data_IF_552458218598
#
_entry.id   IF_552458218598
#
_cell.length_a   1.000
_cell.length_b   1.000
_cell.length_c   1.000
_cell.angle_alpha   90.00
_cell.angle_beta   90.00
_cell.angle_gamma   90.00
#
_symmetry.space_group_name_H-M   'P 1'
#
loop_
_entity.id
_entity.type
_entity.pdbx_description
1 polymer ?
#
# COMPACT_ATOMS: atom_id res chain seq x y z
N UNK A 1 -2.00 -29.83 20.39
CA UNK A 1 -3.17 -28.60 21.28
C UNK A 1 -2.40 -27.31 21.84
N UNK A 2 -1.43 -27.35 22.60
CA UNK A 2 -0.47 -26.58 22.68
C UNK A 2 0.78 -26.09 21.39
N UNK A 3 0.55 -27.11 20.99
CA UNK A 3 2.09 -26.54 19.55
C UNK A 3 1.16 -25.64 19.03
N UNK A 4 -0.11 -26.35 18.45
CA UNK A 4 -1.10 -25.01 17.27
C UNK A 4 -1.72 -23.78 17.50
N UNK A 5 -1.79 -23.65 19.02
CA UNK A 5 -2.32 -22.26 19.74
C UNK A 5 -1.06 -21.42 19.62
N UNK A 6 0.36 -21.76 19.94
CA UNK A 6 1.33 -21.26 19.49
C UNK A 6 1.89 -20.65 18.14
N UNK A 7 1.67 -21.48 17.10
CA UNK A 7 1.48 -21.60 15.65
C UNK A 7 0.58 -20.90 15.25
N UNK A 8 -0.49 -20.46 15.38
CA UNK A 8 -1.54 -19.82 15.58
C UNK A 8 -1.03 -18.50 15.81
N UNK A 9 -0.99 -17.88 16.87
CA UNK A 9 -0.31 -16.57 17.00
C UNK A 9 0.39 -16.06 16.75
N UNK A 10 1.47 -16.99 15.93
CA UNK A 10 2.88 -16.71 15.36
C UNK A 10 2.34 -15.71 14.09
N UNK A 11 1.66 -16.44 13.38
CA UNK A 11 0.71 -16.11 11.69
C UNK A 11 0.13 -15.37 12.23
N UNK A 12 -0.89 -15.17 12.86
CA UNK A 12 -1.72 -13.65 13.10
C UNK A 12 -1.05 -12.15 13.28
N UNK A 13 -0.01 -12.98 14.25
CA UNK A 13 0.97 -11.97 14.95
C UNK A 13 1.90 -11.43 13.61
N UNK A 14 2.58 -11.98 12.67
CA UNK A 14 2.84 -11.95 11.39
C UNK A 14 1.97 -10.57 9.88
N UNK A 15 0.95 -11.38 9.90
CA UNK A 15 0.30 -10.59 8.94
C UNK A 15 -0.08 -8.90 9.65
N UNK A 16 -0.82 -8.98 11.06
CA UNK A 16 -0.36 -7.89 12.00
C UNK A 16 0.61 -7.11 11.04
N UNK A 17 2.27 -7.47 11.84
CA UNK A 17 3.55 -6.87 11.78
C UNK A 17 3.40 -6.91 10.01
N UNK A 18 3.11 -7.56 9.41
CA UNK A 18 3.02 -6.99 7.70
C UNK A 18 1.79 -5.84 7.10
N UNK A 19 1.28 -5.77 8.28
CA UNK A 19 0.01 -4.78 7.50
C UNK A 19 -0.01 -3.58 8.19
N UNK A 20 0.86 -3.77 9.32
CA UNK A 20 1.39 -2.25 10.21
C UNK A 20 2.61 -1.84 9.27
N UNK A 21 3.38 -2.70 8.95
CA UNK A 21 4.88 -2.03 8.10
C UNK A 21 4.25 -1.83 6.65
N UNK A 22 3.53 -2.16 6.05
CA UNK A 22 2.49 -1.55 5.02
C UNK A 22 2.01 -0.07 5.19
N UNK A 23 1.10 -0.38 6.25
CA UNK A 23 0.28 1.04 6.77
C UNK A 23 1.57 2.37 6.66
N UNK A 24 2.83 1.81 7.78
CA UNK A 24 3.87 2.86 7.58
C UNK A 24 4.37 3.34 6.57
N UNK A 25 4.48 2.31 5.59
CA UNK A 25 4.98 2.77 3.98
C UNK A 25 4.23 4.12 3.43
N UNK A 26 2.69 3.63 3.26
CA UNK A 26 1.32 3.97 2.63
C UNK A 26 1.64 5.62 3.19
N UNK A 27 1.68 5.70 4.81
CA UNK A 27 1.64 6.86 5.59
C UNK A 27 2.83 7.98 4.85
N UNK A 28 4.26 7.42 4.88
CA UNK A 28 5.11 8.21 4.02
C UNK A 28 5.07 8.38 2.38
N UNK A 29 4.40 7.82 1.66
CA UNK A 29 3.85 7.76 0.41
C UNK A 29 3.09 9.05 0.27
N UNK A 30 2.21 9.17 1.26
CA UNK A 30 1.01 10.26 1.84
C UNK A 30 1.52 11.67 1.99
N UNK A 31 2.55 11.57 2.70
CA UNK A 31 2.86 12.71 3.51
C UNK A 31 3.27 13.43 1.80
N UNK A 32 4.17 13.04 0.67
CA UNK A 32 4.68 13.42 -0.11
C UNK A 32 3.32 13.98 -1.40
N UNK A 33 2.38 12.87 -1.02
CA UNK A 33 1.25 13.11 -1.94
C UNK A 33 0.17 14.08 -1.45
N UNK A 34 0.01 14.48 -0.29
CA UNK A 34 -1.05 15.61 0.04
C UNK A 34 -0.98 17.05 -0.52
N UNK A 35 0.65 16.57 -0.94
CA UNK A 35 0.95 18.21 -1.89
C UNK A 35 -0.11 18.75 -2.90
N UNK A 36 -1.02 17.56 -3.50
CA UNK A 36 -2.10 17.75 -4.75
C UNK A 36 -3.05 18.44 -3.90
N UNK A 37 -3.21 18.26 -2.67
CA UNK A 37 -4.75 18.39 -2.22
C UNK A 37 -4.69 19.59 -1.75
N UNK A 38 -3.74 20.68 -1.57
CA UNK A 38 -3.36 21.88 -1.30
C UNK A 38 -3.32 23.40 -1.74
N UNK A 39 -4.41 24.11 -1.46
CA UNK A 39 -4.57 25.30 -1.94
C UNK A 39 -5.31 25.36 -3.18
N UNK A 40 -4.85 26.08 -4.60
CA UNK A 40 -5.40 26.27 -5.82
C UNK A 40 -4.96 24.55 -6.32
N UNK A 41 -4.00 24.20 -6.21
CA UNK A 41 -3.58 22.87 -6.75
C UNK A 41 -4.66 21.64 -7.04
N UNK A 42 -5.79 21.73 -6.01
CA UNK A 42 -6.82 21.14 -6.14
C UNK A 42 -7.86 21.40 -7.58
N UNK A 43 -7.83 22.29 -8.41
CA UNK A 43 -7.98 22.64 -9.88
C UNK A 43 -7.49 22.92 -11.08
N UNK A 44 -6.37 23.00 -10.50
CA UNK A 44 -5.60 23.63 -12.05
C UNK A 44 -4.52 22.28 -11.78
N UNK A 45 -3.61 22.97 -12.76
CA UNK A 45 -2.23 22.39 -13.29
C UNK A 45 -1.27 22.31 -11.46
N UNK A 46 -0.38 21.60 -11.24
CA UNK A 46 0.03 21.60 -10.26
C UNK A 46 1.19 22.65 -10.38
N UNK A 47 1.71 23.53 -9.28
CA UNK A 47 3.00 24.11 -9.44
C UNK A 47 4.22 23.32 -9.91
N UNK A 48 5.11 23.53 -10.62
CA UNK A 48 6.63 23.52 -11.07
C UNK A 48 7.04 22.34 -9.65
N UNK A 49 7.76 23.09 -8.47
CA UNK A 49 8.33 22.91 -7.83
C UNK A 49 7.36 21.67 -6.79
N UNK A 50 5.60 21.52 -6.96
CA UNK A 50 5.54 20.31 -6.40
C UNK A 50 5.41 19.23 -6.93
N UNK A 51 5.62 19.53 -8.68
CA UNK A 51 5.14 18.53 -9.53
C UNK A 51 6.97 17.85 -9.42
N UNK A 52 8.03 18.41 -9.10
CA UNK A 52 9.17 18.18 -8.95
C UNK A 52 9.71 17.52 -7.78
N UNK A 53 9.02 17.76 -6.41
CA UNK A 53 9.05 17.02 -5.29
C UNK A 53 8.58 15.85 -5.47
N UNK A 54 7.23 15.69 -6.13
CA UNK A 54 6.47 14.37 -5.99
C UNK A 54 7.33 13.48 -6.99
N UNK A 55 7.64 14.04 -7.92
CA UNK A 55 8.42 13.03 -8.90
C UNK A 55 10.06 12.74 -8.14
N UNK A 56 10.77 13.50 -8.10
CA UNK A 56 11.92 13.40 -7.22
C UNK A 56 11.68 12.15 -5.98
N UNK A 57 10.65 11.51 -5.25
CA UNK A 57 10.62 11.26 -4.50
C UNK A 57 10.34 9.74 -5.09
N UNK A 58 9.53 9.60 -6.18
CA UNK A 58 8.76 8.38 -6.91
C UNK A 58 10.39 7.69 -7.47
N UNK A 59 10.82 9.00 -8.46
CA UNK A 59 11.97 8.43 -9.00
C UNK A 59 12.90 7.61 -8.39
N UNK A 60 13.11 8.25 -6.66
CA UNK A 60 13.64 7.47 -5.94
C UNK A 60 13.26 6.34 -5.28
N UNK A 61 12.27 6.29 -4.91
CA UNK A 61 11.55 4.97 -4.18
C UNK A 61 11.45 3.99 -5.00
N UNK A 62 11.04 3.96 -6.42
CA UNK A 62 10.76 3.12 -7.54
C UNK A 62 12.21 2.89 -8.27
N UNK A 63 12.30 3.63 -8.76
CA UNK A 63 14.25 3.03 -9.75
C UNK A 63 15.43 3.36 -8.90
N UNK A 64 15.77 3.94 -7.93
CA UNK A 64 16.94 4.26 -7.25
C UNK A 64 17.22 3.55 -6.46
N UNK A 65 16.64 3.52 -5.50
CA UNK A 65 16.40 2.96 -4.20
C UNK A 65 15.99 1.46 -4.47
N UNK A 66 16.61 0.63 -5.22
CA UNK A 66 15.56 -0.79 -5.59
C UNK A 66 16.17 -2.01 -4.26
N UNK A 67 16.62 -1.70 -3.23
CA UNK A 67 16.59 -2.70 -2.01
C UNK A 67 15.02 -2.33 -1.25
N UNK A 68 14.49 -0.91 -1.20
CA UNK A 68 13.22 -0.55 -0.67
C UNK A 68 12.39 -1.28 -1.38
N UNK A 69 12.15 -1.33 -2.67
CA UNK A 69 10.97 -1.58 -3.85
C UNK A 69 10.80 -3.31 -3.75
N UNK A 70 11.74 -3.91 -3.49
CA UNK A 70 11.71 -5.44 -3.11
C UNK A 70 11.76 -5.39 -1.46
N UNK A 71 11.49 -5.06 -0.84
CA UNK A 71 11.21 -4.62 0.72
C UNK A 71 10.24 -4.62 1.06
N UNK A 72 9.45 -3.86 0.23
CA UNK A 72 8.06 -3.42 0.03
C UNK A 72 7.02 -4.33 -0.83
N UNK A 73 7.49 -4.91 -2.03
CA UNK A 73 7.01 -6.47 -2.48
C UNK A 73 7.31 -7.37 -1.69
N UNK A 74 8.22 -7.76 -0.90
CA UNK A 74 8.42 -8.98 -0.34
C UNK A 74 7.07 -8.72 0.89
N UNK A 75 7.15 -7.76 1.67
CA UNK A 75 6.36 -7.36 2.83
C UNK A 75 4.68 -7.56 2.32
N UNK A 76 4.02 -7.41 0.90
CA UNK A 76 3.03 -7.60 0.57
C UNK A 76 2.65 -9.05 0.19
N UNK A 77 3.64 -9.99 -0.34
CA UNK A 77 3.46 -10.88 -0.67
C UNK A 77 3.85 -11.95 0.66
N UNK A 78 4.54 -11.74 1.45
CA UNK A 78 4.48 -12.41 2.77
C UNK A 78 3.39 -11.96 3.34
N UNK A 79 2.79 -10.93 3.69
CA UNK A 79 1.48 -10.52 4.14
C UNK A 79 0.40 -11.19 3.54
N UNK A 80 0.67 -11.69 2.48
CA UNK A 80 -0.71 -12.27 1.57
C UNK A 80 -0.76 -13.54 1.83
N UNK A 81 0.57 -14.12 1.29
CA UNK A 81 0.86 -15.73 1.65
C UNK A 81 0.28 -15.91 3.57
N UNK A 82 0.70 -14.86 4.41
CA UNK A 82 0.74 -15.41 5.52
C UNK A 82 -0.85 -15.48 5.61
N UNK A 83 -1.91 -14.69 4.97
CA UNK A 83 -3.53 -14.85 5.31
C UNK A 83 -3.96 -15.98 4.55
N UNK A 84 -3.21 -16.44 3.66
CA UNK A 84 -3.43 -17.53 2.68
C UNK A 84 -3.43 -18.78 3.95
N UNK A 85 -2.01 -18.87 4.83
CA UNK A 85 -2.06 -19.98 5.24
C UNK A 85 -2.85 -19.74 6.41
N UNK A 86 -3.26 -18.36 7.26
CA UNK A 86 -4.31 -18.63 7.63
C UNK A 86 -5.44 -18.93 7.61
N UNK A 87 -6.23 -18.81 6.36
CA UNK A 87 -7.12 -19.03 6.32
C UNK A 87 -7.42 -20.42 5.64
N UNK A 88 -6.35 -21.75 5.20
CA UNK A 88 -5.53 -23.00 5.31
C UNK A 88 -6.10 -24.10 6.14
N UNK A 89 -5.55 -23.31 7.54
CA UNK A 89 -5.57 -23.38 8.95
C UNK A 89 -6.71 -23.53 9.67
N UNK A 90 -7.95 -22.42 9.20
CA UNK A 90 -9.27 -22.85 9.66
C UNK A 90 -9.15 -21.76 10.83
N UNK A 91 -8.55 -21.09 11.75
CA UNK A 91 -7.80 -20.47 12.86
C UNK A 91 -9.00 -19.33 13.28
N UNK A 92 -9.76 -19.05 12.16
CA UNK A 92 -10.50 -18.04 12.02
C UNK A 92 -11.73 -17.48 11.85
N UNK A 93 -12.79 -17.15 11.91
CA UNK A 93 -14.11 -17.16 11.40
C UNK A 93 -13.60 -16.68 10.18
N UNK A 94 -14.57 -17.94 9.21
CA UNK A 94 -14.17 -17.56 7.96
C UNK A 94 -14.27 -16.86 7.16
N UNK A 95 -15.29 -15.79 7.67
CA UNK A 95 -15.58 -14.60 6.65
C UNK A 95 -14.73 -13.83 7.07
N UNK A 96 -13.92 -13.61 8.18
CA UNK A 96 -12.82 -12.48 8.47
C UNK A 96 -11.65 -13.15 7.66
N UNK A 97 -11.05 -13.96 7.85
CA UNK A 97 -10.28 -14.60 6.89
C UNK A 97 -10.57 -13.93 4.97
N UNK A 98 -11.76 -14.70 4.61
CA UNK A 98 -11.83 -14.14 3.28
C UNK A 98 -11.76 -12.57 3.13
N UNK A 99 -12.48 -11.69 3.86
CA UNK A 99 -12.76 -10.37 3.91
C UNK A 99 -11.15 -9.77 3.58
N UNK A 100 -10.07 -10.06 4.91
CA UNK A 100 -8.30 -9.95 4.79
C UNK A 100 -8.17 -10.12 3.58
N UNK A 101 -8.13 -11.77 3.22
CA UNK A 101 -7.73 -11.73 1.97
C UNK A 101 -8.15 -10.83 0.89
N UNK A 102 -9.24 -10.93 0.73
CA UNK A 102 -9.83 -9.83 -0.23
C UNK A 102 -9.21 -8.46 -0.75
N UNK A 103 -9.45 -7.81 0.60
CA UNK A 103 -8.78 -6.26 0.92
C UNK A 103 -7.95 -6.35 0.51
N UNK A 104 -6.92 -6.97 1.01
CA UNK A 104 -5.26 -7.54 0.78
C UNK A 104 -4.87 -7.71 -0.47
N UNK A 105 -5.82 -8.48 -1.64
CA UNK A 105 -5.74 -8.56 -3.25
C UNK A 105 -6.23 -7.32 -3.90
N UNK A 106 -7.14 -6.84 -3.13
CA UNK A 106 -7.43 -5.41 -3.71
C UNK A 106 -6.42 -4.27 -3.88
N UNK A 107 -5.91 -4.18 -2.32
CA UNK A 107 -4.89 -3.09 -2.31
C UNK A 107 -3.62 -3.49 -3.62
N UNK A 108 -2.98 -4.74 -2.89
CA UNK A 108 -1.90 -5.43 -3.82
C UNK A 108 -2.22 -5.21 -5.50
N UNK A 109 -3.85 -5.72 -6.22
CA UNK A 109 -3.78 -5.47 -7.47
C UNK A 109 -3.92 -4.01 -7.57
N UNK A 110 -4.53 -3.08 -7.11
CA UNK A 110 -4.43 -1.62 -7.53
C UNK A 110 -2.87 -1.08 -7.37
N UNK A 111 -2.37 -1.42 -6.38
CA UNK A 111 -0.51 -0.70 -6.32
C UNK A 111 -0.13 -1.05 -7.44
N UNK A 112 -0.04 -2.60 -8.11
CA UNK A 112 0.80 -3.26 -8.75
C UNK A 112 0.16 -2.62 -9.95
N UNK A 113 -1.40 -2.88 -10.53
CA UNK A 113 -1.74 -2.50 -12.12
C UNK A 113 -1.94 -0.80 -12.02
N UNK A 114 -1.73 0.15 -11.16
CA UNK A 114 -1.63 1.43 -11.71
C UNK A 114 -1.26 2.22 -10.69
N UNK A 115 -0.48 1.74 -9.20
CA UNK A 115 -0.25 3.04 -8.42
C UNK A 115 1.31 3.06 -9.48
N UNK A 116 2.22 1.56 -9.21
CA UNK A 116 3.54 1.70 -9.14
C UNK A 116 3.98 2.26 -10.81
N UNK A 117 2.82 1.32 -11.82
CA UNK A 117 3.29 2.04 -13.24
C UNK A 117 3.13 3.72 -12.96
N UNK A 118 2.24 4.30 -12.75
CA UNK A 118 1.75 5.76 -12.84
C UNK A 118 2.88 6.31 -11.80
N UNK A 119 3.53 6.09 -10.52
CA UNK A 119 4.83 6.52 -9.93
C UNK A 119 6.25 6.27 -11.05
N UNK A 120 6.07 5.36 -11.49
CA UNK A 120 7.79 4.69 -12.62
C UNK A 120 7.68 6.44 -14.01
N UNK A 121 6.20 6.17 -14.70
CA UNK A 121 6.27 7.62 -15.18
C UNK A 121 6.22 8.79 -15.01
N UNK A 122 5.49 9.04 -14.06
CA UNK A 122 5.72 10.56 -13.25
C UNK A 122 7.32 11.13 -12.70
N UNK A 123 8.09 10.02 -12.10
CA UNK A 123 9.59 9.98 -11.86
C UNK A 123 10.26 10.27 -13.07
N UNK A 124 10.29 9.61 -14.34
CA UNK A 124 10.58 10.59 -15.56
C UNK A 124 10.73 11.42 -15.97
N UNK A 125 9.53 12.51 -15.63
CA UNK A 125 9.43 13.97 -16.16
C UNK A 125 9.10 14.19 -17.43
N UNK A 126 8.93 13.13 -18.30
CA UNK A 126 8.66 13.13 -19.70
C UNK A 126 7.51 14.15 -20.13
N UNK A 127 6.10 13.54 -19.21
CA UNK A 127 4.56 13.91 -20.05
C UNK A 127 4.94 15.56 -19.94
N UNK A 128 3.64 16.10 -20.12
CA UNK A 128 3.78 17.83 -19.82
C UNK A 128 2.94 18.05 -18.70
N UNK A 129 2.99 19.37 -18.35
CA UNK A 129 2.29 19.30 -16.69
C UNK A 129 1.38 18.47 -16.33
N UNK A 130 -0.35 19.08 -17.45
CA UNK A 130 -1.13 18.32 -17.33
C UNK A 130 -1.30 16.98 -16.89
N UNK A 131 -0.90 16.17 -17.82
CA UNK A 131 -0.64 14.88 -17.60
C UNK A 131 0.53 14.33 -16.23
N UNK A 132 1.74 14.89 -15.86
CA UNK A 132 1.79 14.74 -14.47
C UNK A 132 1.23 14.85 -13.52
N UNK A 133 0.52 16.17 -13.42
CA UNK A 133 -0.36 16.88 -12.46
C UNK A 133 -1.81 15.77 -12.36
N UNK A 134 -2.53 14.93 -13.24
CA UNK A 134 -2.80 14.20 -13.47
C UNK A 134 -2.70 12.91 -12.95
N UNK A 135 -1.32 11.87 -13.33
CA UNK A 135 -0.57 10.88 -12.29
C UNK A 135 -0.63 11.37 -11.24
N UNK A 136 -0.09 12.64 -10.79
CA UNK A 136 0.04 12.84 -9.04
C UNK A 136 -0.92 12.73 -8.37
N UNK A 137 -2.54 13.38 -8.73
CA UNK A 137 -3.49 12.72 -8.74
C UNK A 137 -3.99 11.58 -8.46
N UNK A 138 -3.70 10.70 -9.27
CA UNK A 138 -4.22 9.37 -9.24
C UNK A 138 -3.41 8.50 -8.34
N UNK A 139 -2.06 8.89 -8.07
CA UNK A 139 -1.21 8.12 -6.96
C UNK A 139 -1.78 8.10 -5.70
N UNK A 140 -1.95 9.46 -5.36
CA UNK A 140 -2.61 10.13 -3.92
C UNK A 140 -4.14 9.24 -4.13
N UNK A 141 -4.67 9.23 -4.66
CA UNK A 141 -5.85 8.58 -4.68
C UNK A 141 -5.93 7.19 -4.13
N UNK A 142 -5.19 6.67 -5.49
CA UNK A 142 -4.77 5.34 -5.35
C UNK A 142 -4.01 4.92 -4.00
N UNK A 143 -3.35 5.62 -2.84
CA UNK A 143 -2.79 5.30 -1.70
C UNK A 143 -3.20 5.68 -0.64
N UNK A 144 -4.24 6.91 -0.96
CA UNK A 144 -5.44 6.77 -0.14
C UNK A 144 -6.42 5.53 0.47
N UNK A 145 -6.97 5.00 -0.76
CA UNK A 145 -7.90 3.68 -1.04
C UNK A 145 -6.96 2.37 -0.37
N UNK A 146 -5.63 2.25 -0.86
CA UNK A 146 -4.80 1.25 -0.57
C UNK A 146 -4.59 1.86 0.99
N UNK A 147 -4.65 2.74 1.88
CA UNK A 147 -4.56 2.66 3.34
C UNK A 147 -5.57 2.59 3.59
N UNK A 148 -6.52 3.08 2.94
CA UNK A 148 -7.90 2.26 3.57
C UNK A 148 -8.10 0.80 3.79
N UNK A 149 -7.90 0.03 2.52
CA UNK A 149 -8.02 -1.30 2.57
C UNK A 149 -6.86 -1.81 3.63
N UNK A 150 -6.04 -1.31 3.59
CA UNK A 150 -4.71 -2.42 4.57
C UNK A 150 -4.98 -2.24 6.25
N UNK A 151 -5.51 -0.97 6.21
CA UNK A 151 -6.20 -0.68 7.31
C UNK A 151 -7.22 -1.56 8.30
N UNK A 152 -8.19 -1.84 7.12
CA UNK A 152 -9.47 -2.50 7.29
C UNK A 152 -9.09 -4.05 7.64
N UNK A 153 -7.81 -4.43 6.89
CA UNK A 153 -7.50 -5.49 6.72
C UNK A 153 -6.90 -5.62 8.29
N UNK A 154 -5.66 -5.05 8.78
CA UNK A 154 -5.05 -5.01 10.13
C UNK A 154 -6.21 -4.83 11.05
N UNK A 155 -7.52 -3.72 11.35
CA UNK A 155 -8.68 -4.12 11.96
C UNK A 155 -9.44 -5.32 11.93
N UNK A 156 -9.62 -6.04 11.25
CA UNK A 156 -10.22 -7.71 11.01
C UNK A 156 -8.94 -8.83 11.61
N UNK A 157 -8.02 -8.30 11.22
CA UNK A 157 -6.95 -9.64 11.85
C UNK A 157 -7.01 -8.81 13.87
N UNK A 158 -7.05 -7.69 14.26
CA UNK A 158 -6.63 -7.37 15.44
C UNK A 158 -7.94 -7.05 16.28
N UNK A 159 -9.43 -7.63 15.52
CA UNK A 159 -10.65 -7.82 16.05
C UNK A 159 -11.07 -9.22 16.09
N UNK A 160 -10.83 -10.06 15.30
CA UNK A 160 -11.22 -11.27 14.97
C UNK A 160 -10.28 -12.54 14.74
N UNK A 161 -8.99 -12.25 14.65
CA UNK A 161 -8.15 -13.57 14.72
C UNK A 161 -7.58 -13.50 16.19
N UNK A 162 -7.83 -14.24 16.54
CA UNK A 162 -7.31 -14.99 17.89
C UNK A 162 -7.36 -16.59 18.21
#
# INVERSE_FOLDING_TARGET
>A
MRDDRRLNGSVTAFVSAGAGFLLAVLWFDLMHDVQVLQGNARYGDLPEAVLASIAGYYRRVTTDARPMNRLVATAMLGTLAAIVVQLARGDDPQWAGWAALGLTICAIALAGARTVPNAVRLGTRRDDVAAQTGLARAICRDHLVCLGLIAATLAIELGFAT
#
